data_IF_408892139760
#
_entry.id   IF_408892139760
#
_cell.length_a   1.000
_cell.length_b   1.000
_cell.length_c   1.000
_cell.angle_alpha   90.00
_cell.angle_beta   90.00
_cell.angle_gamma   90.00
#
_symmetry.space_group_name_H-M   'P 1'
#
loop_
_entity.id
_entity.type
_entity.pdbx_description
1 polymer ?
#
# COMPACT_ATOMS: atom_id res chain seq x y z
N UNK A 1 -27.49 2.39 -12.96
CA UNK A 1 -26.88 1.30 -11.99
C UNK A 1 -25.27 1.17 -12.00
N UNK A 2 -24.37 1.30 -10.75
CA UNK A 2 -23.23 2.09 -11.21
C UNK A 2 -22.45 0.54 -10.52
N UNK A 3 -21.81 -0.50 -11.04
CA UNK A 3 -21.12 -1.66 -10.93
C UNK A 3 -19.77 -1.28 -11.32
N UNK A 4 -18.83 -1.06 -9.62
CA UNK A 4 -17.58 -1.00 -9.83
C UNK A 4 -16.88 -1.53 -8.81
N UNK A 5 -16.15 -2.04 -8.05
CA UNK A 5 -14.81 -2.97 -9.49
C UNK A 5 -14.56 -3.99 -9.59
N UNK A 6 -15.42 -5.20 -8.61
CA UNK A 6 -15.79 -6.08 -8.36
C UNK A 6 -16.77 -7.14 -9.00
N UNK A 7 -17.46 -6.60 -10.23
CA UNK A 7 -18.44 -7.30 -10.92
C UNK A 7 -18.25 -7.83 -11.89
N UNK A 8 -17.58 -9.06 -12.23
CA UNK A 8 -17.44 -9.57 -13.29
C UNK A 8 -18.96 -10.07 -13.90
N UNK A 9 -19.37 -9.47 -15.03
CA UNK A 9 -20.42 -9.85 -15.69
C UNK A 9 -19.21 -10.18 -17.55
N UNK A 10 -19.35 -11.27 -17.71
CA UNK A 10 -19.07 -11.97 -19.36
C UNK A 10 -20.35 -12.63 -19.93
N UNK A 11 -20.86 -12.58 -20.89
CA UNK A 11 -21.61 -13.27 -21.55
C UNK A 11 -21.17 -13.97 -22.75
N UNK A 12 -21.52 -15.13 -22.76
CA UNK A 12 -20.92 -15.42 -24.26
C UNK A 12 -20.31 -17.24 -24.32
N UNK A 13 -21.52 -18.42 -24.12
CA UNK A 13 -21.53 -19.48 -25.12
C UNK A 13 -20.40 -20.50 -25.68
N UNK A 14 -19.78 -21.23 -24.63
CA UNK A 14 -19.12 -22.40 -25.53
C UNK A 14 -18.11 -23.34 -24.76
N UNK A 15 -18.97 -24.54 -24.15
CA UNK A 15 -18.09 -26.08 -24.17
C UNK A 15 -17.49 -25.72 -22.60
N UNK A 16 -17.82 -26.48 -21.61
CA UNK A 16 -16.96 -27.10 -20.56
C UNK A 16 -16.11 -25.95 -19.62
N UNK A 17 -16.86 -24.88 -18.80
CA UNK A 17 -16.19 -24.63 -17.52
C UNK A 17 -16.71 -25.50 -16.22
N UNK A 18 -15.52 -26.15 -15.77
CA UNK A 18 -15.59 -26.24 -14.56
C UNK A 18 -16.37 -25.20 -13.45
N UNK A 19 -17.04 -25.33 -12.50
CA UNK A 19 -17.48 -24.58 -11.87
C UNK A 19 -16.33 -23.63 -11.00
N UNK A 20 -15.90 -22.57 -11.55
CA UNK A 20 -15.29 -21.76 -10.33
C UNK A 20 -15.95 -21.33 -9.25
N UNK A 21 -15.87 -21.69 -8.25
CA UNK A 21 -16.63 -21.23 -6.97
C UNK A 21 -15.86 -19.76 -6.86
N UNK A 22 -17.26 -19.36 -6.57
CA UNK A 22 -16.64 -17.83 -6.93
C UNK A 22 -15.92 -17.76 -5.45
N UNK A 23 -14.67 -17.30 -5.50
CA UNK A 23 -13.64 -16.82 -4.73
C UNK A 23 -14.15 -15.18 -4.51
N UNK A 24 -15.20 -14.88 -3.72
CA UNK A 24 -15.02 -13.58 -3.39
C UNK A 24 -13.82 -13.47 -2.61
N UNK A 25 -12.57 -12.56 -3.88
CA UNK A 25 -11.44 -12.21 -3.20
C UNK A 25 -11.53 -10.70 -1.92
N UNK A 26 -12.07 -10.61 -0.97
CA UNK A 26 -12.70 -10.26 -0.17
C UNK A 26 -11.92 -9.75 1.00
N UNK A 27 -10.46 -9.75 0.38
CA UNK A 27 -9.30 -9.65 0.99
C UNK A 27 -8.77 -8.16 1.13
N UNK A 28 -8.58 -8.05 2.32
CA UNK A 28 -8.46 -6.80 3.32
C UNK A 28 -7.33 -5.59 2.48
N UNK A 29 -7.28 -4.22 1.54
CA UNK A 29 -6.25 -3.79 1.12
C UNK A 29 -5.65 -2.86 2.12
N UNK A 30 -4.57 -2.62 1.98
CA UNK A 30 -3.74 -1.41 3.07
C UNK A 30 -2.68 0.15 1.67
N UNK A 31 -3.01 0.68 1.62
CA UNK A 31 -2.04 1.80 1.20
C UNK A 31 -0.58 2.11 1.96
N UNK A 32 0.94 1.85 0.81
CA UNK A 32 1.79 2.13 1.10
C UNK A 32 2.65 2.95 0.82
N UNK A 33 3.48 3.80 0.76
CA UNK A 33 4.20 4.84 0.05
C UNK A 33 5.67 4.66 0.37
N UNK A 34 6.43 4.79 -0.37
CA UNK A 34 7.69 4.93 -0.46
C UNK A 34 8.08 6.15 -0.33
N UNK A 35 8.63 6.94 0.68
CA UNK A 35 9.14 8.28 0.81
C UNK A 35 9.62 8.67 -0.06
N UNK A 36 10.16 10.21 -0.17
CA UNK A 36 10.93 10.51 -0.94
C UNK A 36 12.76 10.51 -1.40
N UNK A 37 12.85 10.17 0.35
CA UNK A 37 14.36 9.44 0.72
C UNK A 37 14.13 7.97 0.53
N UNK A 38 13.28 7.47 0.55
CA UNK A 38 13.37 5.80 -0.26
C UNK A 38 13.39 5.52 -1.49
N UNK A 39 12.49 6.79 -2.32
CA UNK A 39 12.99 6.96 -3.91
C UNK A 39 13.99 7.08 -3.95
N UNK A 40 14.80 8.31 -3.73
CA UNK A 40 16.29 8.65 -4.02
C UNK A 40 17.83 7.42 -3.62
N UNK A 41 17.36 6.46 -2.66
CA UNK A 41 17.90 5.75 -2.28
C UNK A 41 17.77 4.55 -3.11
N UNK A 42 17.17 4.60 -4.22
CA UNK A 42 16.85 3.55 -5.21
C UNK A 42 16.29 2.58 -4.39
N UNK A 43 15.53 2.38 -3.34
CA UNK A 43 14.90 1.18 -2.63
C UNK A 43 13.62 0.62 -2.71
N UNK A 44 13.24 1.77 -4.28
CA UNK A 44 11.60 0.99 -4.63
C UNK A 44 11.80 -0.74 -4.74
N UNK A 45 12.49 -0.93 -5.38
CA UNK A 45 12.86 -2.79 -5.94
C UNK A 45 12.75 -3.33 -4.49
N UNK A 46 13.48 -2.91 -3.71
CA UNK A 46 13.76 -3.89 -2.22
C UNK A 46 12.40 -4.07 -2.06
N UNK A 47 11.64 -3.18 -1.40
CA UNK A 47 10.46 -2.68 -0.32
C UNK A 47 9.15 -3.81 -1.68
N UNK A 48 9.48 -3.38 -2.57
CA UNK A 48 8.20 -3.95 -3.55
C UNK A 48 8.67 -5.28 -3.65
N UNK A 49 9.38 -6.26 -3.94
CA UNK A 49 10.14 -7.47 -3.54
C UNK A 49 9.53 -8.26 -2.38
N UNK A 50 10.09 -6.99 -0.91
CA UNK A 50 9.96 -7.41 0.43
C UNK A 50 7.97 -7.90 0.59
N UNK A 51 7.37 -7.22 -0.36
CA UNK A 51 5.79 -7.57 -0.04
C UNK A 51 5.40 -8.75 -1.43
N UNK A 52 5.60 -8.14 -2.09
CA UNK A 52 5.81 -9.52 -3.41
C UNK A 52 6.03 -11.14 -2.52
N UNK A 53 7.13 -11.22 -1.71
CA UNK A 53 8.17 -12.49 -1.64
C UNK A 53 6.91 -12.62 -0.28
N UNK A 54 6.38 -11.79 -0.02
CA UNK A 54 5.18 -12.13 1.29
C UNK A 54 4.31 -13.32 0.69
N UNK A 55 3.12 -12.66 -0.78
CA UNK A 55 2.54 -13.39 -0.96
C UNK A 55 1.64 -11.89 -0.92
N UNK A 56 1.87 -10.80 -1.17
CA UNK A 56 0.72 -9.75 -0.87
C UNK A 56 0.26 -9.39 -2.40
N UNK A 57 -0.78 -9.44 -3.00
CA UNK A 57 -1.08 -9.15 -4.45
C UNK A 57 -0.95 -7.31 -4.56
N UNK A 58 -0.21 -7.00 -5.52
CA UNK A 58 -0.32 -5.33 -6.19
C UNK A 58 -1.03 -5.32 -6.78
N UNK A 59 -2.38 -4.29 -6.31
CA UNK A 59 -3.84 -4.14 -7.24
C UNK A 59 -3.28 -2.47 -7.41
N UNK A 60 -2.35 -1.51 -6.79
CA UNK A 60 -2.45 -0.07 -7.62
C UNK A 60 -0.84 0.42 -7.03
N UNK A 61 -0.39 0.94 -8.11
CA UNK A 61 1.27 1.26 -8.15
C UNK A 61 1.10 2.77 -8.85
N UNK A 62 1.99 4.01 -8.65
CA UNK A 62 2.00 5.02 -9.26
C UNK A 62 3.10 5.58 -8.36
N UNK A 63 4.38 6.63 -9.29
CA UNK A 63 5.19 7.19 -9.04
C UNK A 63 4.98 8.92 -9.17
N UNK A 64 4.64 8.92 -8.19
CA UNK A 64 4.05 10.67 -7.85
C UNK A 64 4.94 12.03 -7.09
N UNK A 65 4.64 12.96 -7.80
CA UNK A 65 5.10 14.41 -6.60
C UNK A 65 3.83 14.58 -5.91
N UNK A 66 3.54 14.52 -4.93
CA UNK A 66 2.25 14.56 -4.24
C UNK A 66 2.31 16.29 -3.81
N UNK A 67 1.05 16.75 -4.30
CA UNK A 67 0.50 18.17 -3.53
C UNK A 67 1.01 18.42 -2.30
N UNK A 68 0.94 19.53 -1.62
CA UNK A 68 0.66 20.41 -0.70
C UNK A 68 -0.28 20.03 0.05
N UNK A 69 -1.74 20.32 -0.49
CA UNK A 69 -2.87 20.27 -0.49
C UNK A 69 -3.21 18.17 0.16
N UNK A 70 -2.67 17.53 -0.56
CA UNK A 70 -3.08 15.60 -1.07
C UNK A 70 -2.03 15.40 0.46
N UNK A 71 -1.34 16.21 1.06
CA UNK A 71 -0.48 15.46 2.03
C UNK A 71 -1.09 16.07 3.50
N UNK A 72 -1.96 17.55 3.40
CA UNK A 72 -1.98 18.24 4.60
C UNK A 72 -3.42 17.29 4.64
N UNK A 73 -3.99 16.98 3.95
CA UNK A 73 -5.51 16.03 4.10
C UNK A 73 -5.07 14.73 4.43
N UNK A 74 -3.59 13.67 3.38
CA UNK A 74 -3.04 12.62 4.30
C UNK A 74 -2.77 12.62 5.70
N UNK A 75 -2.45 13.59 6.19
CA UNK A 75 -1.82 13.91 7.54
C UNK A 75 -2.60 14.70 8.50
N UNK A 76 -4.30 14.52 8.14
CA UNK A 76 -4.92 15.85 8.77
C UNK A 76 -4.99 15.46 10.63
N UNK A 77 -4.63 13.92 10.59
CA UNK A 77 -4.63 13.81 12.18
C UNK A 77 -3.38 14.20 12.74
N UNK A 78 -2.40 14.45 12.24
CA UNK A 78 -1.61 15.42 12.69
C UNK A 78 -1.29 16.98 12.94
N UNK A 79 -2.36 17.42 12.60
CA UNK A 79 -2.40 19.48 12.13
C UNK A 79 -1.81 19.96 13.26
N UNK A 80 -2.05 19.47 14.93
CA UNK A 80 -2.09 20.03 15.44
C UNK A 80 -0.63 20.05 16.05
N UNK A 81 -0.11 18.68 15.30
CA UNK A 81 1.46 18.55 16.13
C UNK A 81 2.44 19.68 15.57
N UNK A 82 3.51 19.65 16.25
CA UNK A 82 4.89 20.80 16.05
C UNK A 82 5.39 20.58 14.71
N UNK A 83 5.55 19.05 14.48
CA UNK A 83 5.84 18.51 13.34
C UNK A 83 5.32 18.94 12.00
N UNK A 84 4.29 19.32 11.74
CA UNK A 84 3.11 18.66 10.53
C UNK A 84 3.83 19.58 9.36
N UNK A 85 3.93 20.98 9.35
CA UNK A 85 4.33 21.91 8.81
C UNK A 85 5.23 20.94 7.80
N UNK A 86 6.67 20.54 8.75
CA UNK A 86 8.37 19.81 8.38
C UNK A 86 7.61 18.17 7.84
N UNK A 87 6.99 17.93 7.97
CA UNK A 87 6.37 16.16 7.55
C UNK A 87 5.83 16.57 6.20
N UNK A 88 4.83 17.49 5.87
CA UNK A 88 4.18 17.98 5.31
C UNK A 88 5.08 18.34 3.59
N UNK A 89 6.22 19.35 4.05
CA UNK A 89 7.36 20.00 3.21
C UNK A 89 8.18 18.44 2.95
N UNK A 90 8.94 18.18 3.90
CA UNK A 90 9.29 16.97 3.11
C UNK A 90 8.81 15.78 2.70
N UNK A 91 7.56 15.16 2.93
CA UNK A 91 6.28 15.03 1.83
C UNK A 91 6.93 14.98 0.85
N UNK A 92 6.57 16.76 0.63
CA UNK A 92 6.01 16.95 -0.48
C UNK A 92 8.00 17.51 -1.93
N UNK A 93 9.01 17.20 -1.04
CA UNK A 93 10.48 17.59 -1.80
C UNK A 93 10.74 17.06 -2.84
N UNK A 94 10.04 15.56 -2.81
CA UNK A 94 10.18 14.91 -3.95
C UNK A 94 9.67 13.70 -4.44
N UNK A 95 9.69 12.88 -5.37
CA UNK A 95 8.96 11.56 -5.47
C UNK A 95 8.47 10.70 -4.65
N UNK A 96 7.40 10.09 -4.67
CA UNK A 96 6.82 8.92 -3.89
C UNK A 96 6.20 7.94 -4.85
N UNK A 97 6.57 6.76 -4.18
CA UNK A 97 5.90 5.61 -4.97
C UNK A 97 4.67 5.09 -3.85
N UNK A 98 3.73 5.62 -4.33
CA UNK A 98 2.23 5.22 -4.16
C UNK A 98 2.23 3.73 -4.39
N UNK A 99 1.15 2.82 -3.55
CA UNK A 99 1.12 1.51 -3.52
C UNK A 99 -0.22 1.08 -2.87
N UNK A 100 -0.64 0.12 -3.43
CA UNK A 100 -1.77 -0.48 -3.06
C UNK A 100 -1.74 -1.88 -2.83
N UNK A 101 -1.71 -2.16 -1.51
CA UNK A 101 -1.39 -4.05 -1.24
C UNK A 101 -2.60 -5.03 -1.08
N UNK A 102 -3.08 -6.05 -0.98
CA UNK A 102 -4.07 -6.73 -0.78
C UNK A 102 -3.91 -8.09 -0.59
N UNK A 103 -4.42 -8.46 0.77
CA UNK A 103 -4.42 -10.14 1.28
C UNK A 103 -4.98 -9.87 2.94
N UNK A 104 -5.03 -11.13 3.13
CA UNK A 104 -5.44 -11.34 4.32
C UNK A 104 -4.57 -10.51 5.44
N UNK A 105 -5.20 -10.12 6.54
CA UNK A 105 -4.14 -9.31 7.30
C UNK A 105 -3.54 -8.13 6.61
N UNK A 106 -3.46 -7.78 5.61
CA UNK A 106 -2.84 -7.22 5.41
C UNK A 106 -2.07 -5.85 5.36
N UNK A 107 -3.44 -5.09 6.47
CA UNK A 107 -2.56 -3.79 6.91
C UNK A 107 -1.78 -4.12 8.40
N UNK A 108 -2.27 -5.22 8.97
CA UNK A 108 -1.54 -5.20 10.47
C UNK A 108 -0.43 -6.09 10.06
N UNK A 109 0.01 -7.06 8.98
CA UNK A 109 1.49 -7.65 8.46
C UNK A 109 2.03 -6.66 7.63
N UNK A 110 1.63 -5.76 6.93
CA UNK A 110 2.58 -4.55 6.26
C UNK A 110 3.12 -3.93 7.66
N UNK A 111 2.47 -3.01 8.59
CA UNK A 111 2.93 -2.49 9.77
C UNK A 111 4.03 -3.30 10.38
N UNK A 112 4.15 -4.56 11.21
CA UNK A 112 4.97 -5.26 11.05
C UNK A 112 6.47 -5.87 10.21
N UNK A 113 6.15 -5.39 9.13
CA UNK A 113 7.22 -5.86 7.78
C UNK A 113 7.67 -4.33 7.69
N UNK A 114 7.28 -3.11 7.39
CA UNK A 114 7.73 -1.82 7.81
C UNK A 114 8.80 -1.96 9.72
N UNK A 115 8.33 -2.56 10.45
CA UNK A 115 8.78 -2.10 11.69
C UNK A 115 8.14 -0.70 12.00
N UNK A 116 9.12 -0.47 13.40
CA UNK A 116 8.20 0.82 14.55
C UNK A 116 8.49 2.04 13.40
N UNK A 117 7.53 3.14 14.15
CA UNK A 117 8.20 4.63 13.32
C UNK A 117 9.21 4.91 13.80
N UNK A 118 9.87 4.61 15.00
CA UNK A 118 11.34 5.11 15.04
C UNK A 118 12.49 4.11 14.83
N UNK A 119 13.46 4.62 13.34
CA UNK A 119 13.70 3.36 13.52
C UNK A 119 14.95 2.38 14.59
N UNK A 120 15.29 2.98 15.26
CA UNK A 120 15.92 2.90 16.95
C UNK A 120 14.97 1.54 17.42
N UNK A 121 13.98 1.58 17.53
CA UNK A 121 12.84 0.63 17.94
C UNK A 121 12.53 -0.31 16.79
N UNK A 122 13.18 -0.22 15.80
CA UNK A 122 12.58 -1.28 14.57
C UNK A 122 13.94 -2.61 14.51
N UNK A 123 13.08 -3.54 14.43
CA UNK A 123 14.10 -4.72 14.42
C UNK A 123 14.39 -5.04 13.14
N UNK A 124 15.91 -5.81 13.32
CA UNK A 124 16.72 -6.30 11.71
C UNK A 124 15.55 -7.35 11.22
N UNK A 125 15.90 -6.88 9.95
CA UNK A 125 14.49 -7.85 9.28
C UNK A 125 13.34 -7.30 8.60
N UNK A 126 12.77 -5.51 9.17
CA UNK A 126 11.90 -4.77 9.20
C UNK A 126 12.83 -4.06 7.85
N UNK A 127 11.74 -3.26 7.25
CA UNK A 127 12.08 -2.36 6.31
C UNK A 127 12.38 -1.15 7.12
N UNK A 128 12.47 -0.63 8.14
CA UNK A 128 13.36 0.33 8.83
C UNK A 128 14.51 -0.11 9.26
N UNK A 129 14.58 -1.23 9.91
CA UNK A 129 14.96 -1.72 10.73
C UNK A 129 17.03 -1.88 9.80
N UNK A 130 16.61 -2.25 8.53
CA UNK A 130 17.59 -2.55 7.59
C UNK A 130 17.77 -1.55 6.88
N UNK A 131 16.82 -0.28 6.82
CA UNK A 131 17.13 0.71 5.69
C UNK A 131 17.61 1.99 6.51
N UNK A 132 16.94 2.49 7.94
CA UNK A 132 16.74 3.99 8.34
C UNK A 132 17.69 3.81 9.66
N UNK A 133 18.28 4.91 10.17
CA UNK A 133 18.40 5.25 11.03
C UNK A 133 17.68 6.49 11.99
N UNK A 134 16.93 7.54 11.62
CA UNK A 134 16.73 8.28 12.30
C UNK A 134 15.19 8.64 11.40
N UNK A 135 14.39 9.04 12.19
CA UNK A 135 12.67 8.94 12.97
C UNK A 135 12.37 10.06 11.78
N UNK A 136 13.01 11.07 11.12
CA UNK A 136 12.33 12.02 10.03
C UNK A 136 12.77 11.64 8.85
N UNK A 137 13.27 10.27 8.59
CA UNK A 137 13.78 9.46 7.27
C UNK A 137 13.83 7.88 7.65
N UNK A 138 12.34 7.80 7.83
CA UNK A 138 12.03 6.14 7.82
C UNK A 138 11.88 5.86 6.77
N UNK A 139 12.10 6.35 5.81
CA UNK A 139 11.62 5.52 4.05
C UNK A 139 10.72 5.01 3.52
N UNK A 140 9.77 5.07 4.32
CA UNK A 140 8.33 4.09 4.28
C UNK A 140 7.13 4.86 5.01
N UNK A 141 5.77 4.52 4.63
CA UNK A 141 4.60 5.31 5.37
C UNK A 141 3.32 3.62 4.79
N UNK A 142 3.00 3.20 5.68
CA UNK A 142 1.49 2.26 5.34
C UNK A 142 0.95 2.40 6.77
N UNK A 143 -0.66 2.33 5.99
CA UNK A 143 -1.60 2.37 6.86
C UNK A 143 -1.65 1.82 8.38
N UNK A 144 -2.03 2.27 9.35
CA UNK A 144 -2.03 1.49 10.38
C UNK A 144 -3.74 1.18 11.18
N UNK A 145 -4.57 0.94 10.55
CA UNK A 145 -5.82 0.53 10.74
C UNK A 145 -6.60 -0.05 9.82
N UNK A 146 -7.42 -0.43 9.27
CA UNK A 146 -8.22 -0.72 8.02
C UNK A 146 -9.10 0.53 7.64
N UNK A 147 -9.64 1.46 8.65
CA UNK A 147 -10.18 2.65 8.35
C UNK A 147 -9.04 3.19 7.37
N UNK A 148 -8.24 3.46 8.36
CA UNK A 148 -6.89 4.47 7.75
C UNK A 148 -6.82 4.21 5.98
N UNK A 149 -6.22 2.75 6.19
CA UNK A 149 -6.35 2.08 4.56
C UNK A 149 -7.28 2.71 3.80
N UNK A 150 -8.73 2.84 4.16
CA UNK A 150 -9.80 2.87 3.10
C UNK A 150 -9.58 3.80 2.48
N UNK A 151 -9.20 5.28 3.69
CA UNK A 151 -9.26 6.77 3.46
C UNK A 151 -8.02 6.55 2.72
N UNK A 152 -7.05 5.89 3.08
CA UNK A 152 -5.77 6.46 2.30
C UNK A 152 -5.34 5.92 0.91
N UNK A 153 -6.44 4.92 0.51
CA UNK A 153 -6.90 4.46 -0.44
C UNK A 153 -7.15 5.61 -1.17
N UNK A 154 -8.80 5.78 -0.70
CA UNK A 154 -9.59 6.62 -1.50
C UNK A 154 -8.83 8.35 -1.75
N UNK A 155 -7.86 8.62 -1.27
CA UNK A 155 -7.08 9.77 -1.55
C UNK A 155 -6.00 9.58 -2.12
N UNK A 156 -5.79 8.45 -2.17
CA UNK A 156 -4.59 8.55 -3.05
C UNK A 156 -4.82 8.05 -4.22
N UNK A 157 -5.74 7.18 -4.84
CA UNK A 157 -5.80 6.47 -6.01
C UNK A 157 -7.78 6.84 -6.58
N UNK A 158 -8.09 6.96 -7.71
CA UNK A 158 -9.34 6.53 -8.23
C UNK A 158 -9.43 4.90 -8.28
N UNK A 159 -10.48 4.74 -8.62
CA UNK A 159 -11.43 3.50 -8.84
C UNK A 159 -10.88 2.77 -9.83
N UNK A 160 -10.47 3.28 -10.86
CA UNK A 160 -9.60 3.19 -12.43
C UNK A 160 -8.41 2.67 -12.23
N UNK A 161 -7.89 3.10 -11.28
CA UNK A 161 -6.45 2.65 -10.94
C UNK A 161 -5.88 1.58 -9.92
N UNK A 162 -6.94 1.28 -9.85
CA UNK A 162 -7.11 0.00 -8.69
C UNK A 162 -7.32 -1.23 -9.29
N UNK A 163 -6.87 -1.88 -9.98
CA UNK A 163 -6.66 -2.97 -10.86
C UNK A 163 -7.15 -4.46 -9.89
N UNK A 164 -8.14 -5.43 -10.69
CA UNK A 164 -8.95 -6.76 -10.09
C UNK A 164 -8.69 -7.52 -11.49
N UNK A 165 -7.48 -8.37 -11.08
CA UNK A 165 -6.93 -9.57 -11.72
C UNK A 165 -6.81 -10.94 -11.05
N UNK A 166 -7.00 -11.93 -11.83
CA UNK A 166 -7.03 -13.26 -11.30
C UNK A 166 -5.31 -13.75 -10.77
N UNK A 167 -5.17 -14.10 -9.28
CA UNK A 167 -3.77 -14.26 -9.20
C UNK A 167 -3.70 -15.79 -8.50
N UNK A 168 -2.73 -16.55 -9.98
CA UNK A 168 -2.66 -17.79 -9.85
C UNK A 168 -1.85 -18.94 -8.94
N UNK A 169 -1.33 -17.45 -8.29
CA UNK A 169 -0.31 -18.19 -6.74
C UNK A 169 -1.53 -18.09 -5.32
N UNK A 170 -2.77 -17.89 -6.09
CA UNK A 170 -3.75 -17.56 -4.55
C UNK A 170 -3.67 -18.91 -3.76
N UNK A 171 -3.72 -19.98 -4.64
CA UNK A 171 -4.47 -21.13 -4.08
C UNK A 171 -3.12 -21.74 -2.95
N UNK A 172 -2.33 -21.43 -3.56
CA UNK A 172 -0.72 -22.18 -2.82
C UNK A 172 0.11 -20.61 -1.49
N UNK A 173 -1.01 -20.06 -1.05
CA UNK A 173 -0.69 -18.60 -0.52
C UNK A 173 -1.74 -19.18 0.34
N UNK A 174 -3.26 -19.34 0.04
CA UNK A 174 -4.46 -19.69 0.79
C UNK A 174 -4.84 -20.67 0.98
N UNK A 175 -5.00 -21.26 2.02
CA UNK A 175 -5.85 -22.59 2.53
C UNK A 175 -7.75 -22.44 2.29
#
# INVERSE_FOLDING_TARGET
MTTGPCGLQITGTGSRFRTLAQTKDCYTRTFVAVKPDGVQRRLVGDIVRRFEKKGFKLVGMKLVQASEDLLKDHYRDLRTKPFFDGLVRYMGSGPVVAMVWQGLDVVKTSRRMLGETNPADSLPGTVRGDYCVEVGRNVIHGSDSVESAQREISLWFRNEEIQCWEDPASPWIYA
#
